data_IF_671412173362
#
_entry.id   IF_671412173362
#
_cell.length_a   1.000
_cell.length_b   1.000
_cell.length_c   1.000
_cell.angle_alpha   90.00
_cell.angle_beta   90.00
_cell.angle_gamma   90.00
#
_symmetry.space_group_name_H-M   'P 1'
#
loop_
_entity.id
_entity.type
_entity.pdbx_description
1 polymer ?
#
# COMPACT_ATOMS: atom_id res chain seq x y z
N UNK A 1 -1.98 -13.43 -16.45
CA UNK A 1 -1.33 -12.82 -15.70
C UNK A 1 -1.17 -13.97 -14.53
N UNK A 2 0.51 -14.49 -14.04
CA UNK A 2 0.39 -15.59 -12.89
C UNK A 2 0.59 -15.09 -11.68
N UNK A 3 -0.55 -15.73 -10.64
CA UNK A 3 -0.68 -15.43 -10.01
C UNK A 3 -0.22 -16.75 -8.81
N UNK A 4 0.92 -16.10 -8.39
CA UNK A 4 1.80 -17.07 -7.09
C UNK A 4 1.05 -17.55 -5.72
N UNK A 5 0.14 -18.35 -4.96
CA UNK A 5 -0.46 -18.19 -4.33
C UNK A 5 1.20 -19.05 -3.09
N UNK A 6 1.10 -18.43 -1.78
CA UNK A 6 2.21 -18.83 -0.81
C UNK A 6 1.10 -18.46 0.40
N UNK A 7 1.30 -19.97 1.33
CA UNK A 7 0.75 -19.56 2.58
C UNK A 7 1.40 -18.91 3.00
N UNK A 8 0.38 -18.17 3.99
CA UNK A 8 -0.95 -18.03 4.21
C UNK A 8 -1.70 -17.39 2.65
N UNK A 9 -2.85 -18.29 2.94
CA UNK A 9 -3.66 -17.83 1.66
C UNK A 9 -4.11 -16.47 1.13
N UNK A 10 -3.73 -15.47 1.87
CA UNK A 10 -4.18 -14.06 1.84
C UNK A 10 -2.88 -12.94 1.58
N UNK A 11 -1.44 -13.40 0.63
CA UNK A 11 -1.29 -12.85 0.12
C UNK A 11 -0.88 -13.15 -1.12
N UNK A 12 -1.00 -12.46 -2.36
CA UNK A 12 -0.93 -12.59 -3.84
C UNK A 12 0.11 -11.80 -4.28
N UNK A 13 1.24 -12.18 -5.12
CA UNK A 13 1.83 -11.73 -6.15
C UNK A 13 1.55 -11.39 -7.08
N UNK A 14 1.53 -10.18 -7.67
CA UNK A 14 0.93 -9.85 -9.03
C UNK A 14 1.72 -9.13 -10.05
N UNK A 15 2.20 -9.74 -11.08
CA UNK A 15 2.69 -8.83 -11.72
C UNK A 15 2.09 -7.52 -13.15
N UNK A 16 1.92 -6.29 -11.67
CA UNK A 16 1.45 -4.72 -12.56
C UNK A 16 1.99 -4.15 -11.92
N UNK A 17 1.70 -2.64 -12.50
CA UNK A 17 1.96 -1.48 -11.89
C UNK A 17 0.85 -1.32 -10.47
N UNK A 18 1.42 -0.57 -9.18
CA UNK A 18 0.66 -0.69 -7.98
C UNK A 18 -0.45 0.19 -8.12
N UNK A 19 0.25 1.50 -9.40
CA UNK A 19 -1.27 2.29 -9.37
C UNK A 19 -2.55 1.67 -10.20
N UNK A 20 -2.17 0.69 -10.77
CA UNK A 20 -3.34 0.08 -11.72
C UNK A 20 -4.06 -0.62 -11.20
N UNK A 21 -5.61 -1.09 -12.03
CA UNK A 21 -6.48 -1.80 -11.23
C UNK A 21 -7.35 -0.99 -10.21
N UNK A 22 -8.27 -2.09 -9.81
CA UNK A 22 -9.53 -1.19 -8.98
C UNK A 22 -9.38 -1.35 -7.47
N UNK A 23 -8.19 -2.46 -6.89
CA UNK A 23 -7.79 -2.20 -5.18
C UNK A 23 -7.69 -1.35 -5.24
N UNK A 24 -8.02 -0.95 -3.26
CA UNK A 24 -7.51 0.29 -2.90
C UNK A 24 -5.71 0.07 -2.41
N UNK A 25 -5.36 1.06 -2.33
CA UNK A 25 -3.36 0.81 -2.44
C UNK A 25 -2.85 1.58 -1.41
N UNK A 26 -2.08 0.39 -0.79
CA UNK A 26 -0.96 0.77 -0.01
C UNK A 26 0.16 1.27 0.07
N UNK A 27 1.05 1.95 0.40
CA UNK A 27 2.46 2.28 0.28
C UNK A 27 3.07 3.18 1.52
N UNK A 28 4.50 3.00 1.07
CA UNK A 28 5.14 3.65 2.57
C UNK A 28 5.26 5.03 2.44
N UNK A 29 5.52 6.04 3.24
CA UNK A 29 5.45 7.64 3.43
C UNK A 29 6.39 7.73 4.52
N UNK A 30 6.81 9.11 4.54
CA UNK A 30 7.59 9.67 5.43
C UNK A 30 6.76 10.83 5.88
N UNK A 31 7.31 11.12 7.24
CA UNK A 31 6.42 12.34 7.99
C UNK A 31 6.31 13.82 7.39
N UNK A 32 7.74 13.81 7.27
CA UNK A 32 8.25 14.75 6.26
C UNK A 32 7.40 15.42 4.53
N UNK A 33 6.48 14.31 3.92
CA UNK A 33 5.92 14.25 3.27
C UNK A 33 6.36 14.77 1.87
N UNK A 34 7.39 14.69 1.42
CA UNK A 34 8.20 14.58 0.32
C UNK A 34 7.85 14.29 -0.58
N UNK A 35 7.25 13.05 -0.74
CA UNK A 35 6.61 12.16 -1.61
C UNK A 35 7.50 12.48 -3.60
N UNK A 36 8.78 12.51 -2.73
CA UNK A 36 9.94 12.95 -4.27
C UNK A 36 10.53 11.61 -5.52
N UNK A 37 10.26 10.22 -4.90
CA UNK A 37 10.80 9.21 -5.16
C UNK A 37 10.09 8.23 -5.04
N UNK A 38 9.82 7.50 -6.36
CA UNK A 38 9.50 5.85 -6.30
C UNK A 38 8.27 5.53 -6.25
N UNK A 39 7.11 4.52 -5.74
CA UNK A 39 5.91 5.04 -5.74
C UNK A 39 5.23 5.56 -4.94
N UNK A 40 5.76 6.49 -4.07
CA UNK A 40 4.78 7.88 -3.77
C UNK A 40 5.04 9.04 -4.33
N UNK A 41 5.88 9.10 -5.43
CA UNK A 41 5.94 10.34 -6.40
C UNK A 41 4.90 9.85 -7.22
N UNK A 42 4.46 8.91 -7.63
CA UNK A 42 3.91 8.32 -8.69
C UNK A 42 2.01 8.55 -8.13
N UNK A 43 2.31 8.39 -6.56
CA UNK A 43 0.61 8.12 -6.35
C UNK A 43 0.58 10.01 -5.84
N UNK A 44 1.25 10.43 -5.87
CA UNK A 44 1.06 12.11 -5.70
C UNK A 44 1.10 12.55 -7.12
N UNK A 45 1.34 12.00 -7.93
CA UNK A 45 1.62 12.81 -9.55
C UNK A 45 -0.21 12.34 -10.01
N UNK A 46 -0.53 10.85 -9.90
CA UNK A 46 -1.71 10.19 -10.41
C UNK A 46 -3.01 11.10 -9.70
N UNK A 47 -2.89 11.12 -8.30
CA UNK A 47 -4.17 11.51 -7.16
C UNK A 47 -3.85 12.75 -6.75
N UNK A 48 -2.91 13.53 -6.29
CA UNK A 48 -2.51 14.71 -5.92
C UNK A 48 -3.78 15.00 -4.38
N UNK A 49 -3.56 13.98 -3.58
CA UNK A 49 -4.33 14.35 -2.54
C UNK A 49 -3.08 14.77 -0.86
N UNK A 50 -2.32 15.86 -1.07
CA UNK A 50 -1.46 15.89 0.07
C UNK A 50 -1.76 16.57 1.08
N UNK A 51 -3.00 17.45 0.56
CA UNK A 51 -3.80 18.25 1.59
C UNK A 51 -4.43 17.41 2.28
N UNK A 52 -5.13 16.46 1.98
CA UNK A 52 -5.93 15.36 2.96
C UNK A 52 -4.76 14.48 3.73
N UNK A 53 -4.03 14.04 3.32
CA UNK A 53 -2.70 13.88 4.17
C UNK A 53 -2.17 14.60 4.88
N UNK A 54 -2.11 15.94 4.78
CA UNK A 54 -1.64 16.26 5.82
C UNK A 54 -2.23 17.04 7.23
N UNK A 55 -3.88 16.91 6.75
CA UNK A 55 -4.96 17.54 7.82
C UNK A 55 -5.15 16.48 8.81
N UNK A 56 -4.58 14.96 8.63
CA UNK A 56 -4.79 13.52 9.37
C UNK A 56 -4.05 13.66 10.41
N UNK A 57 -2.27 14.49 10.42
CA UNK A 57 -1.65 14.71 11.46
C UNK A 57 -0.82 13.29 11.99
N UNK A 58 -0.29 12.46 10.58
CA UNK A 58 -0.07 11.06 11.28
C UNK A 58 1.06 11.28 11.69
N UNK A 59 1.60 10.09 12.92
CA UNK A 59 2.48 10.18 13.81
C UNK A 59 3.33 8.52 12.70
N UNK A 60 4.46 8.59 12.79
CA UNK A 60 5.41 7.03 12.66
C UNK A 60 4.70 5.77 13.43
N UNK A 61 4.39 4.70 13.06
CA UNK A 61 3.47 3.86 13.13
C UNK A 61 1.74 3.66 12.41
N UNK A 62 1.56 5.22 11.94
CA UNK A 62 -0.52 5.57 11.88
C UNK A 62 -0.26 5.13 10.32
N UNK A 63 -1.50 5.35 9.71
CA UNK A 63 -1.82 5.22 8.41
C UNK A 63 -3.11 6.51 8.37
N UNK A 64 -2.64 7.15 7.32
CA UNK A 64 -3.34 7.76 6.65
C UNK A 64 -4.19 7.25 5.46
N UNK A 65 -5.34 8.12 5.24
CA UNK A 65 -6.38 6.94 4.28
C UNK A 65 -6.90 8.30 3.72
N UNK A 66 -6.69 8.12 2.28
CA UNK A 66 -8.03 9.24 1.41
C UNK A 66 -8.35 8.34 0.34
N UNK A 67 -9.54 9.15 -0.28
CA UNK A 67 -10.02 8.53 -1.18
C UNK A 67 -10.30 9.43 -2.44
N UNK A 68 -9.56 9.52 -3.54
CA UNK A 68 -9.31 10.29 -4.85
C UNK A 68 -10.93 9.85 -5.38
N UNK A 69 -11.54 11.01 -5.86
CA UNK A 69 -12.39 11.04 -6.76
C UNK A 69 -12.11 10.51 -7.89
N UNK A 70 -13.48 9.65 -8.28
CA UNK A 70 -13.42 8.90 -9.91
C UNK A 70 -13.12 9.71 -10.49
N UNK A 71 -11.81 9.54 -11.61
CA UNK A 71 -11.64 10.34 -12.86
C UNK A 71 -11.53 9.28 -13.80
N UNK A 72 -12.02 9.61 -15.00
CA UNK A 72 -11.74 8.65 -16.04
C UNK A 72 -9.87 8.65 -16.31
N UNK A 73 -9.09 9.39 -15.70
CA UNK A 73 -7.56 9.08 -15.47
C UNK A 73 -7.49 8.47 -14.37
N UNK A 74 -8.05 8.12 -12.83
CA UNK A 74 -8.25 7.29 -11.77
C UNK A 74 -9.15 6.28 -12.41
N UNK A 75 -9.89 5.97 -13.24
CA UNK A 75 -10.71 4.83 -13.25
C UNK A 75 -10.84 4.60 -14.98
N UNK A 76 -10.01 4.01 -15.97
CA UNK A 76 -10.10 4.53 -17.72
C UNK A 76 -11.34 3.42 -18.03
N UNK A 77 -11.79 2.27 -17.07
CA UNK A 77 -12.74 1.19 -17.46
C UNK A 77 -14.13 2.26 -17.38
N UNK A 78 -14.64 2.67 -18.61
CA UNK A 78 -16.09 3.28 -19.13
C UNK A 78 -17.45 2.69 -18.88
N UNK A 79 -17.25 1.59 -18.23
CA UNK A 79 -18.23 0.85 -17.78
C UNK A 79 -19.01 1.41 -16.30
N UNK A 80 -20.02 1.76 -16.07
CA UNK A 80 -20.69 2.25 -15.24
C UNK A 80 -20.94 0.98 -13.83
N UNK A 81 -19.82 0.13 -13.78
CA UNK A 81 -19.82 -0.82 -12.94
C UNK A 81 -19.96 0.01 -11.51
N UNK A 82 -20.94 -0.18 -10.52
CA UNK A 82 -20.50 0.65 -9.25
C UNK A 82 -19.35 -0.07 -8.33
N UNK A 83 -18.13 0.03 -9.00
CA UNK A 83 -17.13 -0.54 -7.82
C UNK A 83 -17.17 0.47 -6.62
N UNK A 84 -16.60 -0.22 -5.55
CA UNK A 84 -16.41 -0.03 -3.71
C UNK A 84 -15.27 1.21 -4.50
N UNK A 85 -15.49 2.33 -3.26
CA UNK A 85 -14.21 3.47 -3.46
C UNK A 85 -13.21 3.18 -3.29
N UNK A 86 -12.11 3.45 -4.18
CA UNK A 86 -10.65 3.20 -3.92
C UNK A 86 -10.33 3.77 -3.26
N UNK A 87 -9.58 3.06 -1.98
CA UNK A 87 -8.56 4.32 -1.01
C UNK A 87 -7.45 4.33 -1.02
N UNK A 88 -6.47 5.23 -0.38
CA UNK A 88 -5.31 5.00 -0.77
C UNK A 88 -4.65 5.72 1.13
N UNK A 89 -3.96 4.28 1.01
CA UNK A 89 -3.33 4.17 2.46
C UNK A 89 -2.19 4.35 2.59
N UNK A 90 -1.73 5.19 3.39
CA UNK A 90 -0.40 5.89 2.99
C UNK A 90 -0.04 5.33 4.39
N UNK A 91 1.08 4.77 5.13
CA UNK A 91 2.05 3.95 5.91
C UNK A 91 2.92 5.26 6.42
N UNK A 92 3.11 5.50 7.43
CA UNK A 92 3.83 6.55 7.77
C UNK A 92 5.17 5.80 8.38
N UNK A 93 5.90 5.18 7.90
CA UNK A 93 6.80 4.13 8.00
C UNK A 93 8.35 4.96 8.86
N UNK A 94 8.78 5.99 8.70
CA UNK A 94 9.84 7.02 9.12
C UNK A 94 9.34 8.25 9.28
N UNK A 95 10.59 9.09 9.95
CA UNK A 95 9.77 10.26 10.05
C UNK A 95 10.45 11.88 8.93
N UNK A 96 12.16 11.01 8.62
CA UNK A 96 12.07 11.79 7.47
C UNK A 96 12.41 10.85 6.22
N UNK A 97 12.61 11.28 4.73
CA UNK A 97 12.55 10.61 3.90
C UNK A 97 13.96 9.92 3.62
N UNK A 98 15.03 10.71 4.26
CA UNK A 98 16.01 9.94 3.81
C UNK A 98 16.85 8.75 5.06
N UNK A 99 15.99 8.71 6.19
CA UNK A 99 15.72 7.58 6.98
C UNK A 99 15.34 6.19 6.80
N UNK A 100 15.99 5.02 7.43
CA UNK A 100 15.18 3.78 6.98
C UNK A 100 14.34 3.57 8.06
N UNK A 101 13.61 2.47 7.36
CA UNK A 101 12.19 2.39 8.63
C UNK A 101 12.59 1.52 9.59
N UNK A 102 12.29 1.08 10.68
CA UNK A 102 12.22 0.16 11.52
C UNK A 102 11.38 -0.66 11.19
N UNK A 103 11.63 -2.28 11.29
CA UNK A 103 10.38 -3.60 11.37
C UNK A 103 9.50 -3.35 12.47
N UNK A 104 9.83 -2.35 13.81
CA UNK A 104 8.62 -2.09 14.21
C UNK A 104 7.98 -1.56 13.85
N UNK A 105 8.39 -0.05 13.18
CA UNK A 105 7.38 1.05 12.61
C UNK A 105 6.62 0.72 11.55
N UNK A 106 7.07 -0.95 10.59
CA UNK A 106 6.38 -1.16 9.26
C UNK A 106 4.77 -1.77 9.95
N UNK A 107 5.69 -2.70 11.26
CA UNK A 107 4.40 -3.96 11.49
C UNK A 107 3.58 -2.88 12.32
N UNK A 108 3.56 -2.07 12.80
CA UNK A 108 3.18 -1.53 13.24
C UNK A 108 1.61 -0.10 12.46
N UNK A 109 2.17 -0.08 11.27
CA UNK A 109 1.68 0.46 10.03
C UNK A 109 0.78 -1.17 9.84
N UNK A 110 1.09 -1.79 9.44
CA UNK A 110 0.55 -3.22 8.52
C UNK A 110 -0.84 -3.34 9.70
N UNK A 111 -0.36 -3.43 10.91
CA UNK A 111 -1.66 -3.75 11.94
C UNK A 111 -2.37 -2.59 11.51
N UNK A 112 -2.28 -1.49 11.67
CA UNK A 112 -3.27 -0.34 11.74
C UNK A 112 -3.62 -0.20 10.14
N UNK A 113 -2.72 -0.84 9.23
CA UNK A 113 -3.86 -0.89 7.04
C UNK A 113 -4.91 -1.93 7.52
N UNK A 114 -4.56 -2.54 8.54
CA UNK A 114 -5.76 -3.80 8.07
C UNK A 114 -7.12 -3.78 9.39
N UNK A 115 -6.62 -3.25 10.36
CA UNK A 115 -7.48 -2.44 11.41
C UNK A 115 -8.31 -1.54 10.27
N UNK A 116 -7.99 -0.52 9.43
CA UNK A 116 -8.79 0.76 8.48
C UNK A 116 -9.53 -0.08 8.15
N UNK A 117 -8.81 -1.51 6.98
CA UNK A 117 -9.03 -1.90 5.95
C UNK A 117 -10.53 -2.61 6.16
N UNK A 118 -10.49 -2.91 7.55
CA UNK A 118 -11.88 -4.12 8.18
C UNK A 118 -12.61 -3.05 8.66
N UNK A 119 -12.40 -1.76 9.28
CA UNK A 119 -13.42 -0.53 9.62
C UNK A 119 -14.32 -0.04 7.87
N UNK A 120 -13.12 0.35 7.17
CA UNK A 120 -13.96 0.81 5.77
C UNK A 120 -14.61 -0.58 5.15
N UNK A 121 -14.30 -1.11 5.32
CA UNK A 121 -15.18 -2.58 4.75
C UNK A 121 -14.57 -3.37 3.48
N UNK A 122 -13.15 -3.02 2.96
CA UNK A 122 -12.15 -2.93 2.23
C UNK A 122 -11.56 -4.77 2.32
N UNK A 123 -11.66 -5.36 1.30
CA UNK A 123 -11.36 -6.96 1.57
C UNK A 123 -9.62 -7.17 0.62
N UNK A 124 -10.05 -6.13 0.06
CA UNK A 124 -8.46 -6.20 -1.20
C UNK A 124 -7.40 -4.97 -1.26
N UNK A 125 -6.53 -4.85 -1.08
CA UNK A 125 -5.16 -3.69 -0.82
C UNK A 125 -4.28 -4.66 -1.81
N UNK A 126 -3.55 -3.29 -2.96
CA UNK A 126 -2.16 -4.02 -3.68
C UNK A 126 -1.41 -2.84 -3.35
N UNK A 127 -0.50 -3.33 -2.67
CA UNK A 127 1.11 -2.78 -2.45
C UNK A 127 2.00 -2.82 -3.02
N UNK A 128 3.22 -2.20 -3.36
CA UNK A 128 4.72 -2.34 -3.43
C UNK A 128 4.91 -3.46 -2.76
N UNK A 129 6.41 -3.92 -3.12
CA UNK A 129 7.07 -4.79 -2.03
C UNK A 129 7.64 -3.93 -1.01
N UNK A 130 6.70 -3.44 0.17
CA UNK A 130 7.07 -2.45 1.13
C UNK A 130 8.30 -1.96 1.93
N UNK A 131 9.22 -0.89 2.03
CA UNK A 131 10.08 -1.09 2.71
C UNK A 131 11.29 -1.50 1.96
N UNK A 132 11.30 -1.92 0.92
CA UNK A 132 12.59 -2.97 -0.02
C UNK A 132 13.10 -2.26 -1.03
N UNK A 133 12.17 -1.04 -1.07
CA UNK A 133 12.91 -0.32 -2.81
C UNK A 133 13.98 0.46 -1.99
N UNK A 134 13.49 1.57 -2.05
CA UNK A 134 14.50 3.10 -1.64
C UNK A 134 14.56 2.58 -0.09
N UNK A 135 13.66 1.84 0.47
CA UNK A 135 14.09 1.85 1.72
C UNK A 135 15.05 1.01 2.36
N UNK A 136 15.62 0.27 1.10
CA UNK A 136 16.88 -0.91 1.54
C UNK A 136 16.14 -2.02 2.77
N UNK A 137 14.69 -2.31 2.82
CA UNK A 137 14.74 -3.34 3.90
C UNK A 137 14.97 -4.73 3.02
N UNK A 138 15.68 -5.74 4.37
CA UNK A 138 15.48 -7.37 3.61
C UNK A 138 14.03 -7.51 3.69
N UNK A 139 13.68 -8.08 1.82
CA UNK A 139 12.56 -8.46 2.06
C UNK A 139 11.71 -9.80 2.74
N UNK A 140 12.10 -10.55 2.86
CA UNK A 140 12.23 -11.40 3.86
C UNK A 140 11.72 -11.24 4.97
N UNK A 141 12.02 -10.29 5.45
CA UNK A 141 11.83 -9.70 7.04
C UNK A 141 10.42 -8.54 7.02
N UNK A 142 9.78 -7.85 5.66
CA UNK A 142 9.13 -7.49 5.49
C UNK A 142 7.91 -8.93 5.16
N UNK A 143 8.14 -9.04 4.49
CA UNK A 143 6.66 -10.95 3.69
C UNK A 143 6.74 -11.48 5.37
N UNK A 144 7.80 -11.42 6.29
CA UNK A 144 7.60 -12.64 7.20
C UNK A 144 6.66 -11.62 8.08
N UNK A 145 6.39 -10.38 8.36
CA UNK A 145 5.17 -9.50 8.70
C UNK A 145 4.06 -9.41 8.28
N UNK A 146 4.36 -9.11 6.95
CA UNK A 146 3.24 -9.55 5.58
C UNK A 146 2.26 -10.38 6.56
N UNK A 147 2.77 -11.75 6.21
CA UNK A 147 2.68 -12.99 6.76
C UNK A 147 2.16 -12.78 8.23
N UNK A 148 2.68 -12.30 9.32
CA UNK A 148 1.71 -12.52 10.65
C UNK A 148 0.72 -11.06 10.54
N UNK A 149 1.01 -10.13 10.42
CA UNK A 149 -0.38 -9.64 10.22
C UNK A 149 -1.45 -9.82 9.18
N UNK A 150 -1.15 -10.11 7.99
CA UNK A 150 -2.16 -11.02 7.34
C UNK A 150 -2.66 -12.49 7.21
N UNK A 151 -2.74 -13.28 8.39
CA UNK A 151 -2.92 -14.66 8.87
C UNK A 151 -4.47 -15.09 8.76
N UNK A 152 -5.37 -14.02 8.36
CA UNK A 152 -6.54 -14.53 8.60
C UNK A 152 -7.12 -14.20 7.57
N UNK A 153 -8.41 -14.41 7.26
CA UNK A 153 -8.82 -14.52 6.14
C UNK A 153 -10.14 -13.08 5.48
N UNK A 154 -9.89 -12.16 6.54
CA UNK A 154 -10.76 -11.44 6.54
C UNK A 154 -10.02 -10.25 5.24
N UNK A 155 -9.21 -9.86 5.17
CA UNK A 155 -8.31 -8.92 4.33
C UNK A 155 -7.46 -9.83 3.32
N UNK A 156 -6.95 -9.07 2.07
CA UNK A 156 -5.72 -9.61 1.67
C UNK A 156 -4.92 -8.59 1.13
N UNK A 157 -3.41 -8.83 0.66
CA UNK A 157 -2.95 -8.35 0.09
C UNK A 157 -2.30 -8.76 -0.82
N UNK A 158 -2.09 -8.05 -2.09
CA UNK A 158 -1.54 -7.98 -3.51
C UNK A 158 -0.57 -7.39 -3.91
N UNK A 159 1.08 -8.00 -3.30
CA UNK A 159 1.90 -7.64 -4.03
C UNK A 159 2.69 -7.55 -5.03
N UNK A 160 2.65 -6.15 -5.52
CA UNK A 160 2.97 -5.59 -7.01
C UNK A 160 4.40 -5.18 -7.21
N UNK A 161 4.51 -6.24 -8.10
CA UNK A 161 5.93 -5.49 -9.18
C UNK A 161 5.65 -5.88 -10.76
N UNK A 162 6.64 -4.66 -10.88
CA UNK A 162 6.46 -4.96 -12.57
C UNK A 162 7.63 -5.46 -13.10
N UNK A 163 8.71 -6.32 -12.50
CA UNK A 163 9.25 -7.50 -12.69
C UNK A 163 8.70 -8.78 -11.96
N UNK A 164 8.79 -9.91 -12.80
CA UNK A 164 8.26 -11.25 -12.70
C UNK A 164 8.62 -11.57 -11.43
N UNK A 165 7.42 -11.99 -10.89
CA UNK A 165 7.23 -11.82 -9.13
C UNK A 165 7.79 -13.32 -9.00
N UNK A 166 9.01 -12.86 -8.54
CA UNK A 166 9.89 -14.40 -7.46
C UNK A 166 9.56 -14.20 -6.19
N UNK A 167 9.45 -14.64 -5.27
CA UNK A 167 8.97 -15.10 -3.75
C UNK A 167 10.82 -14.55 -3.07
N UNK A 168 11.96 -14.79 -4.28
CA UNK A 168 13.33 -14.29 -3.29
C UNK A 168 13.59 -13.15 -3.21
#
# INVERSE_FOLDING_TARGET
MLVKYIEPEMIYFVSMDVTSGHFSIAHCVSSDLRFGLGVARQIREKFDQMNEIRVQDCSVGEVAVTCPPRTAATCPSAVAVVHPPRFIFHLFTKSFCFQKPSEASIERCLWELRRKMVKLGVKDVQAPKLGSGLDKMKWEKVLAIIGRVFDNPVVNIHICSLEGCSPN
#
